data_IF_978294038248
#
_entry.id   IF_978294038248
#
_cell.length_a   1.000
_cell.length_b   1.000
_cell.length_c   1.000
_cell.angle_alpha   90.00
_cell.angle_beta   90.00
_cell.angle_gamma   90.00
#
_symmetry.space_group_name_H-M   'P 1'
#
loop_
_entity.id
_entity.type
_entity.pdbx_description
1 polymer ?
#
# COMPACT_ATOMS: atom_id res chain seq x y z
N UNK A 1 25.04 6.99 -3.58
CA UNK A 1 26.53 6.35 -3.85
C UNK A 1 26.51 5.17 -4.90
N UNK A 2 27.40 5.10 -5.85
CA UNK A 2 27.27 3.93 -6.74
C UNK A 2 29.00 3.10 -6.03
N UNK A 3 28.84 1.62 -5.87
CA UNK A 3 30.64 1.10 -5.71
C UNK A 3 31.05 0.84 -7.03
N UNK A 4 32.47 0.81 -6.87
CA UNK A 4 33.30 1.08 -7.34
C UNK A 4 33.63 0.22 -8.89
N UNK A 5 32.70 -0.59 -8.82
CA UNK A 5 32.24 -1.45 -9.82
C UNK A 5 31.75 -1.48 -11.16
N UNK A 6 30.72 0.00 -11.07
CA UNK A 6 29.68 0.32 -11.79
C UNK A 6 28.50 -0.37 -11.49
N UNK A 7 27.95 -0.97 -10.75
CA UNK A 7 26.89 -1.60 -10.48
C UNK A 7 25.93 -0.68 -9.92
N UNK A 8 24.77 -0.61 -10.20
CA UNK A 8 23.44 0.35 -9.43
C UNK A 8 23.45 -0.71 -8.34
N UNK A 9 23.53 -0.29 -6.81
CA UNK A 9 23.24 -0.44 -5.39
C UNK A 9 21.90 -1.48 -5.30
N UNK A 10 21.76 -2.37 -6.20
CA UNK A 10 20.36 -3.18 -5.46
C UNK A 10 21.22 -4.02 -4.92
N UNK A 11 21.48 -4.11 -4.25
CA UNK A 11 21.82 -5.28 -2.70
C UNK A 11 20.41 -5.53 -2.52
N UNK A 12 20.15 -6.98 -2.56
CA UNK A 12 18.83 -7.79 -1.84
C UNK A 12 17.66 -7.08 -2.39
N UNK A 13 16.57 -7.15 -2.90
CA UNK A 13 15.44 -6.92 -3.43
C UNK A 13 14.43 -8.23 -2.08
N UNK A 14 13.63 -7.67 -1.68
CA UNK A 14 12.37 -7.79 -1.06
C UNK A 14 11.70 -8.62 -1.85
N UNK A 15 10.83 -9.78 -1.38
CA UNK A 15 9.53 -10.04 -2.13
C UNK A 15 8.48 -9.02 -2.55
N UNK A 16 8.44 -7.83 -1.71
CA UNK A 16 7.89 -6.57 -1.92
C UNK A 16 8.79 -5.22 -2.48
N UNK A 17 10.00 -5.74 -2.99
CA UNK A 17 10.42 -4.45 -3.76
C UNK A 17 10.61 -4.72 -5.58
N UNK A 18 10.08 -3.69 -6.47
CA UNK A 18 10.35 -4.05 -7.42
C UNK A 18 10.90 -2.54 -7.92
N UNK A 19 10.99 -2.63 -9.29
CA UNK A 19 11.80 -1.58 -9.67
C UNK A 19 11.20 -0.03 -9.80
N UNK A 20 11.79 0.44 -9.66
CA UNK A 20 10.86 1.83 -9.52
C UNK A 20 10.56 2.56 -10.95
N UNK A 21 9.66 3.27 -11.46
CA UNK A 21 9.44 3.16 -12.51
C UNK A 21 10.30 5.04 -12.78
N UNK A 22 10.43 5.64 -11.52
CA UNK A 22 11.28 7.20 -11.73
C UNK A 22 12.58 6.78 -11.32
N UNK A 23 13.22 5.98 -10.44
CA UNK A 23 14.58 6.17 -10.53
C UNK A 23 14.94 4.59 -11.09
N UNK A 24 15.09 4.64 -12.71
CA UNK A 24 16.47 3.99 -13.19
C UNK A 24 17.31 2.29 -12.86
N UNK A 25 18.04 2.76 -11.65
CA UNK A 25 18.51 2.21 -10.98
C UNK A 25 18.24 1.67 -9.45
N UNK A 26 17.02 2.05 -9.05
CA UNK A 26 16.50 2.18 -7.70
C UNK A 26 15.67 0.64 -7.20
N UNK A 27 15.41 -0.27 -6.35
CA UNK A 27 14.31 -0.92 -6.54
C UNK A 27 13.78 -0.54 -5.19
N UNK A 28 12.60 -0.35 -5.06
CA UNK A 28 11.55 0.47 -4.36
C UNK A 28 10.12 0.06 -3.73
N UNK A 29 9.27 0.29 -2.98
CA UNK A 29 8.12 -0.28 -2.37
C UNK A 29 7.60 0.80 -2.31
N UNK A 30 6.15 0.69 -2.32
CA UNK A 30 5.28 1.64 -1.46
C UNK A 30 4.22 1.09 -0.66
N UNK A 31 4.03 1.90 0.23
CA UNK A 31 3.14 1.78 1.71
C UNK A 31 1.97 2.29 1.20
N UNK A 32 0.66 1.50 1.71
CA UNK A 32 -0.62 2.20 1.60
C UNK A 32 -1.06 1.79 3.18
N UNK A 33 -1.79 2.77 3.49
CA UNK A 33 -2.14 3.06 4.57
C UNK A 33 -3.43 3.21 4.75
N UNK A 34 -4.42 2.66 5.49
CA UNK A 34 -6.01 2.68 5.65
C UNK A 34 -6.14 3.50 6.92
N UNK A 35 -6.97 4.82 7.14
CA UNK A 35 -7.20 5.37 8.54
C UNK A 35 -8.63 5.86 8.42
N UNK A 36 -9.03 5.48 9.83
CA UNK A 36 -10.09 6.09 10.21
C UNK A 36 -10.02 7.84 9.94
N UNK A 37 -11.28 8.48 9.92
CA UNK A 37 -11.51 9.44 10.06
C UNK A 37 -10.85 10.46 10.72
N UNK A 38 -10.17 9.88 12.17
CA UNK A 38 -9.08 10.78 13.39
C UNK A 38 -7.96 10.44 12.85
N UNK A 39 -7.73 9.88 11.67
CA UNK A 39 -6.31 9.20 11.85
C UNK A 39 -5.48 7.82 12.09
N UNK A 40 -6.75 7.56 13.01
CA UNK A 40 -6.44 6.08 13.16
C UNK A 40 -5.69 5.28 12.09
N UNK A 41 -4.33 4.63 12.46
CA UNK A 41 -4.56 3.37 11.15
C UNK A 41 -5.26 2.06 11.92
N UNK A 42 -6.30 1.45 10.38
CA UNK A 42 -6.83 0.54 10.47
C UNK A 42 -5.79 -0.85 9.82
N UNK A 43 -4.99 -0.41 8.53
CA UNK A 43 -4.70 -1.71 8.28
C UNK A 43 -3.50 -0.88 7.12
N UNK A 44 -2.42 -1.43 6.64
CA UNK A 44 -1.30 -1.74 6.21
C UNK A 44 -1.52 -2.44 5.28
N UNK A 45 -0.56 -2.04 3.77
CA UNK A 45 0.15 -2.88 2.98
C UNK A 45 1.03 -2.28 2.45
N UNK A 46 2.01 -2.94 2.08
CA UNK A 46 3.26 -2.75 1.46
C UNK A 46 3.08 -3.47 -0.24
N UNK A 47 3.38 -3.20 -1.21
CA UNK A 47 3.62 -3.04 -2.79
C UNK A 47 5.04 -2.76 -2.69
N UNK A 48 5.55 -3.68 -4.01
CA UNK A 48 6.33 -3.57 -4.94
C UNK A 48 5.99 -1.92 -5.91
N UNK A 49 6.94 -0.76 -5.98
CA UNK A 49 6.68 0.32 -6.03
C UNK A 49 5.90 0.07 -8.10
N UNK A 50 6.27 -0.55 -8.39
CA UNK A 50 5.62 -1.38 -9.69
C UNK A 50 4.25 -1.29 -10.11
N UNK A 51 3.64 -1.74 -8.53
CA UNK A 51 2.55 -2.33 -8.95
C UNK A 51 1.39 -1.49 -9.01
N UNK A 52 0.13 -1.47 -9.16
CA UNK A 52 -0.43 -0.66 -9.52
C UNK A 52 -1.38 -0.39 -8.00
N UNK A 53 -1.49 1.00 -7.93
CA UNK A 53 -2.02 1.39 -6.51
C UNK A 53 -3.97 0.64 -6.13
N UNK A 54 -4.71 0.65 -7.42
CA UNK A 54 -5.68 -0.45 -7.26
C UNK A 54 -5.85 -1.27 -6.60
N UNK A 55 -4.62 -2.41 -7.22
CA UNK A 55 -4.96 -3.66 -6.09
C UNK A 55 -4.35 -3.80 -4.78
N UNK A 56 -3.67 -2.60 -4.50
CA UNK A 56 -4.05 -2.66 -2.71
C UNK A 56 -5.04 -2.30 -2.12
N UNK A 57 -6.38 -1.75 -2.71
CA UNK A 57 -7.40 -1.18 -2.00
C UNK A 57 -8.19 -2.50 -1.16
N UNK A 58 -8.44 -3.59 -1.91
CA UNK A 58 -9.20 -4.95 -1.49
C UNK A 58 -8.23 -5.35 -0.29
N UNK A 59 -6.75 -5.59 -0.41
CA UNK A 59 -6.63 -6.47 0.56
C UNK A 59 -6.55 -5.45 1.86
N UNK A 60 -6.68 -3.98 2.00
CA UNK A 60 -6.50 -3.17 2.85
C UNK A 60 -7.85 -2.85 3.65
N UNK A 61 -8.93 -3.05 2.60
CA UNK A 61 -9.96 -3.02 3.58
C UNK A 61 -10.62 -4.40 3.67
N UNK A 62 -10.21 -5.75 3.45
CA UNK A 62 -10.28 -7.10 4.20
C UNK A 62 -9.47 -6.78 5.26
N UNK A 63 -8.03 -6.27 5.94
CA UNK A 63 -7.48 -6.30 6.59
C UNK A 63 -8.05 -5.22 7.67
N UNK A 64 -9.31 -4.31 7.97
CA UNK A 64 -10.06 -4.29 8.55
C UNK A 64 -10.23 -4.62 9.93
N UNK A 65 -10.16 -4.58 11.03
CA UNK A 65 -10.27 -5.31 12.68
C UNK A 65 -11.61 -5.00 12.68
N UNK A 66 -12.33 -5.71 13.29
CA UNK A 66 -13.87 -5.59 14.02
C UNK A 66 -13.62 -4.28 14.71
N UNK A 67 -14.45 -3.29 14.00
CA UNK A 67 -15.05 -2.22 15.53
C UNK A 67 -16.01 -2.48 15.36
N UNK A 68 -15.74 -1.84 16.89
CA UNK A 68 -17.52 -2.11 17.90
C UNK A 68 -18.04 -1.04 17.48
N UNK A 69 -19.83 -1.23 16.99
CA UNK A 69 -20.64 -0.56 16.20
C UNK A 69 -21.22 -0.15 18.28
N UNK A 70 -22.01 0.78 17.35
CA UNK A 70 -23.09 1.68 18.60
C UNK A 70 -24.10 0.33 19.07
N UNK A 71 -24.85 0.11 17.85
CA UNK A 71 -25.81 -0.87 17.93
C UNK A 71 -25.14 -2.28 16.89
N UNK A 72 -25.79 -3.56 17.34
CA UNK A 72 -25.41 -4.38 16.19
C UNK A 72 -24.02 -5.04 16.36
N UNK A 73 -23.90 -5.78 14.86
CA UNK A 73 -23.10 -6.35 14.83
C UNK A 73 -21.51 -5.77 14.42
N UNK A 74 -20.12 -6.07 15.00
CA UNK A 74 -18.80 -5.25 14.66
C UNK A 74 -19.32 -5.08 13.56
N UNK A 75 -18.38 -3.93 12.78
CA UNK A 75 -18.40 -3.43 11.75
C UNK A 75 -16.99 -3.68 10.93
N UNK A 76 -16.96 -4.14 10.02
CA UNK A 76 -15.46 -4.70 9.16
C UNK A 76 -15.14 -4.18 7.53
N UNK A 77 -16.23 -3.11 7.14
CA UNK A 77 -16.53 -2.98 5.77
C UNK A 77 -16.54 -1.02 6.29
N UNK A 78 -16.20 -0.26 5.54
CA UNK A 78 -16.30 0.90 5.78
C UNK A 78 -17.78 1.47 4.86
N UNK A 79 -18.57 2.61 5.10
CA UNK A 79 -19.69 2.62 4.43
C UNK A 79 -19.30 3.78 3.72
N UNK A 80 -18.16 4.16 3.65
CA UNK A 80 -17.60 5.85 2.50
C UNK A 80 -15.89 5.20 2.61
N UNK A 81 -15.45 4.98 1.61
CA UNK A 81 -14.35 4.85 1.71
C UNK A 81 -13.50 6.08 1.02
N UNK A 82 -12.39 7.28 1.35
CA UNK A 82 -11.65 8.26 0.78
C UNK A 82 -10.70 7.80 -0.31
N UNK A 83 -9.94 8.12 -1.12
CA UNK A 83 -8.89 7.62 -1.71
C UNK A 83 -8.40 8.40 -2.46
N UNK A 84 -7.00 8.56 -3.33
CA UNK A 84 -6.48 8.93 -4.12
C UNK A 84 -7.20 8.40 -5.56
N UNK A 85 -6.67 9.21 -6.82
CA UNK A 85 -7.36 8.88 -7.90
C UNK A 85 -6.57 7.62 -8.26
N UNK A 86 -5.54 7.20 -8.24
CA UNK A 86 -4.33 5.79 -8.36
C UNK A 86 -5.44 4.66 -7.86
N UNK A 87 -6.11 4.74 -7.12
CA UNK A 87 -7.23 3.56 -6.45
C UNK A 87 -8.51 3.56 -7.46
N UNK A 88 -8.45 4.41 -8.45
CA UNK A 88 -9.77 4.35 -8.97
C UNK A 88 -9.83 3.82 -10.33
N UNK A 89 -9.88 2.64 -10.51
CA UNK A 89 -9.31 1.87 -11.85
C UNK A 89 -10.72 0.68 -11.80
N UNK A 90 -11.05 0.80 -13.27
CA UNK A 90 -12.51 0.19 -13.56
C UNK A 90 -11.14 -0.98 -14.40
N UNK A 91 -11.03 -1.94 -13.88
CA UNK A 91 -10.63 -3.04 -14.29
C UNK A 91 -11.36 -3.73 -15.60
#
# INVERSE_FOLDING_TARGET
MCDRLGQPACGQKGELTGPNPVDRGKSGSKIHLLTERSGLPLSVAVSAANVHDSLAVEPLVRGIPPIRSRRGRRRRRPAKLHGDKGYDYSG
#
